data_IF_161177585448
#
_entry.id   IF_161177585448
#
_cell.length_a   1.000
_cell.length_b   1.000
_cell.length_c   1.000
_cell.angle_alpha   90.00
_cell.angle_beta   90.00
_cell.angle_gamma   90.00
#
_symmetry.space_group_name_H-M   'P 1'
#
loop_
_entity.id
_entity.type
_entity.pdbx_description
1 polymer ?
#
# COMPACT_ATOMS: atom_id res chain seq x y z
N UNK A 1 23.45 -7.58 -18.38
CA UNK A 1 23.76 -6.03 -18.32
C UNK A 1 24.14 -5.85 -17.16
N UNK A 2 24.82 -5.11 -16.70
CA UNK A 2 26.36 -4.45 -15.74
C UNK A 2 25.24 -3.96 -14.35
N UNK A 3 25.41 -4.17 -13.28
CA UNK A 3 24.76 -3.88 -12.29
C UNK A 3 24.57 -2.27 -12.17
N UNK A 4 26.11 -1.50 -12.46
CA UNK A 4 26.16 -0.04 -12.76
C UNK A 4 25.04 0.76 -13.71
N UNK A 5 24.84 -0.06 -14.80
CA UNK A 5 24.59 0.51 -15.95
C UNK A 5 22.43 0.53 -15.36
N UNK A 6 22.27 -0.31 -14.81
CA UNK A 6 20.69 -0.26 -14.22
C UNK A 6 20.81 0.60 -12.84
N UNK A 7 21.88 1.13 -12.02
CA UNK A 7 21.65 1.77 -11.11
C UNK A 7 21.69 3.55 -11.59
N UNK A 8 22.79 3.61 -12.66
CA UNK A 8 22.91 4.78 -13.75
C UNK A 8 21.62 4.96 -14.74
N UNK A 9 20.75 4.29 -14.88
CA UNK A 9 19.73 4.16 -15.32
C UNK A 9 18.43 4.63 -15.01
N UNK A 10 18.26 4.40 -13.41
CA UNK A 10 17.20 4.24 -12.53
C UNK A 10 17.04 5.75 -12.10
N UNK A 11 18.24 6.40 -11.21
CA UNK A 11 18.72 7.49 -10.90
C UNK A 11 18.46 8.41 -12.05
N UNK A 12 18.53 7.98 -13.29
CA UNK A 12 18.20 9.37 -14.27
C UNK A 12 16.80 9.07 -14.52
N UNK A 13 16.89 8.13 -14.50
CA UNK A 13 14.96 8.04 -14.71
C UNK A 13 14.17 8.73 -13.01
N UNK A 14 14.68 8.36 -12.30
CA UNK A 14 14.41 8.70 -10.43
C UNK A 14 14.39 10.57 -10.40
N UNK A 15 15.93 10.94 -10.89
CA UNK A 15 15.42 12.24 -11.11
C UNK A 15 15.17 12.67 -12.32
N UNK A 16 14.60 12.79 -13.72
CA UNK A 16 13.57 13.18 -14.36
C UNK A 16 11.97 12.88 -13.95
N UNK A 17 11.87 11.55 -13.29
CA UNK A 17 10.32 11.71 -13.14
C UNK A 17 10.25 11.56 -11.68
N UNK A 18 11.03 11.24 -10.82
CA UNK A 18 10.81 11.31 -9.61
C UNK A 18 10.29 12.07 -8.77
N UNK A 19 9.84 11.67 -7.43
CA UNK A 19 9.27 12.54 -6.16
C UNK A 19 10.63 13.71 -6.34
N UNK A 20 11.52 14.36 -6.41
CA UNK A 20 12.74 15.29 -6.04
C UNK A 20 11.97 16.70 -6.12
N UNK A 21 10.82 16.66 -7.01
CA UNK A 21 9.86 18.09 -7.05
C UNK A 21 8.37 18.20 -6.06
N UNK A 22 8.68 17.09 -5.05
CA UNK A 22 7.29 17.10 -4.27
C UNK A 22 7.69 17.65 -2.84
N UNK A 23 7.10 18.08 -2.15
CA UNK A 23 7.28 19.06 -0.60
C UNK A 23 8.11 18.04 0.15
N UNK A 24 9.82 18.40 0.28
CA UNK A 24 10.30 17.93 1.43
C UNK A 24 11.08 16.32 0.82
N UNK A 25 10.50 15.98 0.27
CA UNK A 25 11.08 14.15 -0.93
C UNK A 25 12.65 14.81 -1.06
N UNK A 26 13.85 15.76 -0.77
CA UNK A 26 15.10 15.42 -0.31
C UNK A 26 15.56 14.80 0.81
N UNK A 27 14.42 14.94 2.21
CA UNK A 27 14.39 14.26 3.04
C UNK A 27 14.17 12.67 3.23
N UNK A 28 15.29 11.87 3.71
CA UNK A 28 15.10 10.32 2.87
C UNK A 28 14.05 9.50 3.21
N UNK A 29 13.31 9.81 4.64
CA UNK A 29 12.37 9.24 5.27
C UNK A 29 10.85 9.65 4.31
N UNK A 30 10.30 11.23 4.55
CA UNK A 30 9.75 11.57 3.38
C UNK A 30 9.62 11.06 1.47
N UNK A 31 11.19 10.50 1.28
CA UNK A 31 11.05 10.45 -0.25
C UNK A 31 10.70 8.80 0.21
N UNK A 32 10.68 8.27 0.91
CA UNK A 32 10.55 6.80 1.37
C UNK A 32 8.93 6.77 0.93
N UNK A 33 7.98 7.59 1.97
CA UNK A 33 7.06 7.57 2.01
C UNK A 33 6.18 7.90 0.59
N UNK A 34 6.80 8.79 -0.37
CA UNK A 34 6.61 9.39 -1.60
C UNK A 34 6.72 7.99 -2.98
N UNK A 35 7.34 7.37 -2.80
CA UNK A 35 8.32 6.31 -3.37
C UNK A 35 7.18 5.17 -3.04
N UNK A 36 6.54 4.57 -1.72
CA UNK A 36 5.69 3.56 -1.47
C UNK A 36 4.16 3.87 -1.68
N UNK A 37 3.95 5.20 -1.38
CA UNK A 37 2.29 5.38 -2.04
C UNK A 37 2.72 5.80 -3.68
N UNK A 38 3.65 5.83 -4.27
CA UNK A 38 3.25 5.35 -5.78
C UNK A 38 3.32 3.98 -6.08
N UNK A 39 4.21 3.43 -5.85
CA UNK A 39 4.16 2.08 -5.69
C UNK A 39 2.86 1.47 -5.30
N UNK A 40 1.95 1.57 -4.07
CA UNK A 40 1.20 1.47 -3.86
C UNK A 40 -0.35 1.58 -4.45
N UNK A 41 -0.13 3.19 -5.00
CA UNK A 41 -0.94 3.18 -6.14
C UNK A 41 -1.32 2.64 -7.37
N UNK A 42 0.20 2.25 -8.29
CA UNK A 42 0.06 1.76 -9.13
C UNK A 42 0.12 0.44 -8.98
N UNK A 43 -0.02 -0.51 -8.17
CA UNK A 43 -0.14 -1.63 -7.75
C UNK A 43 -1.76 -2.12 -7.26
N UNK A 44 -2.04 -0.97 -6.59
CA UNK A 44 -4.10 -0.93 -6.89
C UNK A 44 -4.35 -1.04 -8.17
N UNK A 45 -4.07 -0.03 -9.36
CA UNK A 45 -4.28 -0.03 -10.45
C UNK A 45 -4.00 -0.62 -11.04
N UNK A 46 -3.33 -1.93 -11.37
CA UNK A 46 -2.82 -3.08 -11.82
C UNK A 46 -4.13 -3.90 -11.63
N UNK A 47 -4.40 -3.82 -10.22
CA UNK A 47 -5.17 -4.77 -9.32
C UNK A 47 -6.92 -4.35 -10.17
N UNK A 48 -6.99 -3.23 -10.25
CA UNK A 48 -8.43 -2.52 -11.01
C UNK A 48 -8.05 -3.19 -12.18
N UNK A 49 -7.36 -2.90 -12.95
CA UNK A 49 -7.26 -3.06 -14.42
C UNK A 49 -7.60 -4.55 -14.85
N UNK A 50 -7.14 -5.32 -13.84
CA UNK A 50 -6.86 -6.95 -13.73
C UNK A 50 -8.50 -7.14 -13.71
N UNK A 51 -8.98 -6.63 -12.08
CA UNK A 51 -9.92 -7.18 -12.29
C UNK A 51 -10.83 -6.54 -13.28
N UNK A 52 -11.24 -5.67 -13.59
CA UNK A 52 -12.03 -5.00 -14.58
C UNK A 52 -11.70 -5.92 -16.35
N UNK A 53 -10.76 -6.49 -15.91
CA UNK A 53 -10.18 -7.50 -17.77
C UNK A 53 -11.09 -8.66 -17.07
N UNK A 54 -10.84 -9.22 -15.81
CA UNK A 54 -11.77 -10.29 -16.05
C UNK A 54 -13.06 -10.34 -15.85
N UNK A 55 -13.69 -9.21 -15.58
CA UNK A 55 -15.02 -8.98 -15.12
C UNK A 55 -15.39 -8.69 -16.88
N UNK A 56 -14.83 -8.30 -17.60
CA UNK A 56 -15.46 -8.35 -19.27
C UNK A 56 -15.18 -9.58 -19.85
N UNK A 57 -14.16 -10.80 -19.68
CA UNK A 57 -14.34 -11.36 -19.97
C UNK A 57 -14.92 -12.59 -19.74
N UNK A 58 -15.70 -12.42 -18.99
CA UNK A 58 -16.70 -13.01 -18.36
C UNK A 58 -15.99 -14.57 -17.70
N UNK A 59 -15.04 -14.37 -16.71
CA UNK A 59 -14.40 -15.63 -16.56
C UNK A 59 -15.11 -16.08 -15.24
N UNK A 60 -15.19 -17.20 -15.39
CA UNK A 60 -15.57 -18.18 -14.40
C UNK A 60 -15.92 -17.58 -12.72
N UNK A 61 -17.12 -18.00 -12.22
CA UNK A 61 -17.69 -16.77 -11.23
C UNK A 61 -17.05 -17.90 -9.92
N UNK A 62 -16.44 -17.68 -8.89
CA UNK A 62 -16.07 -17.74 -7.22
C UNK A 62 -16.38 -15.95 -6.93
N UNK A 63 -15.88 -15.23 -7.21
CA UNK A 63 -15.80 -13.76 -6.92
C UNK A 63 -16.56 -12.67 -8.25
N UNK A 64 -16.87 -11.44 -7.44
CA UNK A 64 -17.38 -10.15 -8.36
C UNK A 64 -16.58 -9.48 -8.87
N UNK A 65 -16.20 -9.64 -9.88
CA UNK A 65 -14.57 -9.26 -10.39
C UNK A 65 -14.88 -7.36 -10.59
N UNK A 66 -16.15 -7.43 -10.83
CA UNK A 66 -16.65 -5.89 -11.12
C UNK A 66 -17.05 -5.38 -9.69
N UNK A 67 -17.30 -5.72 -8.61
CA UNK A 67 -17.18 -5.40 -6.99
C UNK A 67 -15.65 -5.15 -6.83
N UNK A 68 -14.86 -5.93 -6.97
CA UNK A 68 -13.58 -5.76 -6.48
C UNK A 68 -12.55 -4.73 -7.48
N UNK A 69 -13.04 -4.45 -8.65
CA UNK A 69 -12.61 -3.56 -9.37
C UNK A 69 -13.18 -2.26 -8.54
N UNK A 70 -14.25 -1.82 -8.18
CA UNK A 70 -14.95 -1.22 -7.54
C UNK A 70 -14.51 -0.24 -6.34
N UNK A 71 -14.32 -1.49 -5.80
CA UNK A 71 -13.53 -1.50 -4.15
C UNK A 71 -12.08 -0.84 -4.59
N UNK A 72 -11.47 -1.62 -5.31
CA UNK A 72 -9.67 -0.86 -5.41
C UNK A 72 -10.11 0.55 -5.75
N UNK A 73 -10.81 0.68 -6.63
CA UNK A 73 -11.02 2.60 -7.21
C UNK A 73 -10.93 3.43 -5.89
N UNK A 74 -12.18 2.89 -5.01
CA UNK A 74 -12.78 3.00 -3.76
C UNK A 74 -11.77 2.98 -2.78
N UNK A 75 -10.93 2.53 -2.67
CA UNK A 75 -9.35 1.84 -1.59
C UNK A 75 -8.57 3.27 -1.98
N UNK A 76 -8.15 3.67 -3.22
CA UNK A 76 -7.40 4.51 -3.34
C UNK A 76 -7.19 5.75 -2.45
N UNK A 77 -8.05 6.49 -2.37
CA UNK A 77 -7.81 7.86 -0.95
C UNK A 77 -7.12 7.36 0.27
N UNK A 78 -7.62 5.70 0.84
CA UNK A 78 -7.44 5.14 1.68
C UNK A 78 -5.40 4.88 1.48
N UNK A 79 -5.55 3.70 0.72
CA UNK A 79 -4.33 3.17 0.40
C UNK A 79 -3.04 3.93 0.44
N UNK A 80 -3.29 5.35 -0.53
CA UNK A 80 -2.01 5.99 -1.15
C UNK A 80 -1.67 7.02 0.38
N UNK A 81 -2.48 7.34 1.31
CA UNK A 81 -2.21 8.18 2.47
C UNK A 81 -1.47 7.35 3.28
N UNK A 82 -1.95 5.53 3.39
CA UNK A 82 -1.72 4.81 4.44
C UNK A 82 0.02 4.66 4.35
N UNK A 83 0.20 4.23 3.21
CA UNK A 83 1.44 3.48 2.28
C UNK A 83 2.35 4.41 2.95
N UNK A 84 1.89 6.26 2.12
CA UNK A 84 3.22 7.10 2.64
C UNK A 84 3.49 7.07 4.48
N UNK A 85 2.32 7.02 5.16
CA UNK A 85 2.54 7.14 6.37
C UNK A 85 3.35 5.98 7.31
N UNK A 86 2.98 4.42 6.81
CA UNK A 86 3.97 3.91 6.58
C UNK A 86 5.19 3.54 6.94
N UNK A 87 5.33 4.18 5.59
CA UNK A 87 6.89 3.89 4.84
C UNK A 87 7.48 5.20 5.92
N UNK A 88 6.92 6.41 5.45
CA UNK A 88 7.55 7.56 6.69
C UNK A 88 8.15 6.88 8.09
N UNK A 89 7.02 6.29 9.42
CA UNK A 89 7.59 5.24 10.09
C UNK A 89 8.19 4.42 10.05
N UNK A 90 8.33 3.59 9.63
CA UNK A 90 9.33 2.64 9.07
C UNK A 90 10.96 3.21 8.52
N UNK A 91 10.83 4.20 7.97
CA UNK A 91 12.37 4.67 7.85
C UNK A 91 12.92 5.46 8.64
N UNK A 92 11.95 6.22 9.42
CA UNK A 92 12.76 6.58 10.84
C UNK A 92 12.61 5.80 11.84
N UNK A 93 12.21 4.64 11.99
CA UNK A 93 12.58 3.31 13.38
C UNK A 93 13.19 2.33 13.24
N UNK A 94 13.56 1.89 11.74
CA UNK A 94 13.99 1.34 11.52
C UNK A 94 15.70 1.19 11.52
N UNK A 95 16.04 0.62 12.24
CA UNK A 95 17.95 0.75 12.58
C UNK A 95 18.27 0.64 11.27
N UNK A 96 19.63 1.32 10.93
CA UNK A 96 20.16 1.76 9.99
C UNK A 96 21.32 0.06 9.75
N UNK A 97 22.00 -0.48 10.61
CA UNK A 97 22.23 -1.53 10.90
C UNK A 97 21.83 -2.87 10.22
N UNK A 98 20.66 -2.65 9.89
CA UNK A 98 19.60 -3.98 9.69
C UNK A 98 20.52 -4.19 7.62
N UNK A 99 20.62 -5.88 7.80
CA UNK A 99 21.49 -5.85 6.45
C UNK A 99 19.97 -6.02 5.30
N UNK A 100 20.33 -5.70 3.55
CA UNK A 100 18.92 -5.50 3.29
C UNK A 100 18.14 -4.49 3.75
N UNK A 101 18.31 -2.95 4.00
CA UNK A 101 17.38 -2.08 4.91
C UNK A 101 16.07 -1.67 3.82
N UNK A 102 16.87 -1.61 2.68
CA UNK A 102 15.81 -1.46 1.35
C UNK A 102 14.46 -2.32 1.28
N UNK A 103 14.77 -3.87 1.41
CA UNK A 103 13.56 -4.84 0.88
C UNK A 103 13.30 -4.85 2.88
N UNK A 104 13.76 -4.95 3.84
CA UNK A 104 13.15 -5.00 4.95
C UNK A 104 12.31 -3.98 5.51
N UNK A 105 12.74 -2.51 4.92
CA UNK A 105 11.66 -1.25 4.65
C UNK A 105 10.77 -1.93 4.14
N UNK A 106 10.84 -1.58 3.08
CA UNK A 106 9.66 -2.17 1.88
C UNK A 106 8.80 -3.12 2.59
N UNK A 107 8.99 -4.46 3.14
CA UNK A 107 7.96 -5.30 3.68
C UNK A 107 7.16 -4.74 4.48
N UNK A 108 8.41 -4.03 5.71
CA UNK A 108 7.67 -3.43 7.15
C UNK A 108 6.50 -2.18 6.80
N UNK A 109 6.77 -1.72 5.61
CA UNK A 109 6.19 -0.74 5.33
C UNK A 109 4.69 -0.79 4.47
N UNK A 110 4.93 -2.34 3.59
CA UNK A 110 3.68 -3.10 2.73
C UNK A 110 2.69 -3.67 4.31
N UNK A 111 3.31 -3.75 5.30
CA UNK A 111 2.36 -4.76 5.97
C UNK A 111 1.93 -3.74 7.25
N UNK A 112 2.86 -2.53 7.76
CA UNK A 112 2.08 -1.38 7.78
C UNK A 112 1.50 -0.48 7.03
N UNK A 113 1.09 -0.71 5.95
CA UNK A 113 0.08 0.11 5.11
C UNK A 113 -1.27 -0.87 5.20
N UNK A 114 -1.39 -2.56 5.04
CA UNK A 114 -2.48 -3.09 5.34
C UNK A 114 -2.92 -2.68 6.81
N UNK A 115 -2.34 -2.74 8.25
CA UNK A 115 -2.44 -2.90 9.24
C UNK A 115 -3.38 -1.22 9.60
N UNK A 116 -2.72 0.03 9.17
CA UNK A 116 -3.20 1.39 8.91
C UNK A 116 -4.69 1.89 8.62
N UNK A 117 -4.67 0.42 7.04
CA UNK A 117 -5.73 0.61 6.42
C UNK A 117 -6.78 -0.29 7.19
N UNK A 118 -6.72 -1.14 7.69
CA UNK A 118 -7.26 -2.05 8.32
C UNK A 118 -7.97 -0.88 9.65
N UNK A 119 -6.80 -0.21 10.23
CA UNK A 119 -7.25 0.51 11.67
C UNK A 119 -8.74 1.42 11.05
N UNK A 120 -8.09 1.96 9.63
CA UNK A 120 -8.96 3.04 9.52
C UNK A 120 -10.38 2.79 8.88
N UNK A 121 -10.11 1.62 8.26
CA UNK A 121 -11.87 0.68 7.51
C UNK A 121 -12.62 0.65 9.25
N UNK A 122 -11.64 0.30 10.03
CA UNK A 122 -12.38 -0.42 11.09
C UNK A 122 -12.77 1.59 12.03
N UNK A 123 -12.09 2.48 11.99
CA UNK A 123 -12.67 3.69 12.55
C UNK A 123 -14.04 3.80 11.59
N UNK A 124 -13.72 4.05 10.10
CA UNK A 124 -14.62 4.34 9.66
C UNK A 124 -16.09 3.44 10.06
N UNK A 125 -16.12 2.35 9.70
CA UNK A 125 -17.24 1.32 10.19
C UNK A 125 -17.56 1.52 11.88
N UNK A 126 -17.13 1.57 12.89
CA UNK A 126 -17.48 1.36 14.55
C UNK A 126 -17.59 3.07 14.19
N UNK A 127 -17.03 3.79 14.45
CA UNK A 127 -17.44 5.38 14.91
C UNK A 127 -18.23 6.02 14.90
N UNK A 128 -18.91 5.52 14.04
CA UNK A 128 -20.56 6.32 13.37
C UNK A 128 -21.85 5.95 14.63
N UNK A 129 -21.17 4.16 14.57
CA UNK A 129 -22.01 3.54 15.55
C UNK A 129 -22.06 4.02 17.09
N UNK A 130 -20.57 3.49 17.35
CA UNK A 130 -20.38 4.02 19.24
C UNK A 130 -20.83 5.81 19.29
N UNK A 131 -20.53 6.50 17.94
CA UNK A 131 -21.53 8.15 18.17
C UNK A 131 -22.78 8.13 19.02
N UNK A 132 -23.51 6.94 18.24
CA UNK A 132 -24.84 7.32 18.05
C UNK A 132 -25.80 6.66 19.18
N UNK A 133 -24.65 6.23 20.28
CA UNK A 133 -25.30 6.29 21.44
C UNK A 133 -25.77 5.26 22.29
N UNK A 134 -26.92 4.57 20.79
CA UNK A 134 -27.70 2.97 20.53
C UNK A 134 -27.16 1.54 20.74
N UNK A 135 -25.59 1.36 21.33
CA UNK A 135 -24.80 0.48 20.43
C UNK A 135 -25.29 -1.09 21.31
N UNK A 136 -25.47 -2.08 20.47
CA UNK A 136 -25.50 -2.86 20.80
C UNK A 136 -25.07 -3.96 20.92
N UNK A 137 -24.57 -4.55 21.34
CA UNK A 137 -22.71 -5.00 21.43
C UNK A 137 -23.40 -6.39 20.61
N UNK A 138 -24.01 -6.70 19.95
CA UNK A 138 -24.22 -7.55 18.50
C UNK A 138 -23.59 -6.41 17.32
N UNK A 139 -24.38 -5.55 17.22
CA UNK A 139 -24.16 -4.22 15.70
C UNK A 139 -22.47 -4.29 15.94
N UNK A 140 -21.56 -3.93 17.11
CA UNK A 140 -20.67 -4.16 16.98
C UNK A 140 -19.43 -5.19 16.74
N UNK A 141 -19.91 -6.44 17.01
CA UNK A 141 -19.53 -7.84 16.58
C UNK A 141 -19.62 -7.52 15.12
N UNK A 142 -20.71 -7.31 14.75
CA UNK A 142 -21.40 -7.51 12.89
C UNK A 142 -20.36 -6.40 12.49
N UNK A 143 -19.86 -5.20 12.60
CA UNK A 143 -19.18 -4.13 12.28
C UNK A 143 -17.67 -4.36 12.20
N UNK A 144 -17.24 -5.26 13.20
CA UNK A 144 -15.74 -5.77 13.59
C UNK A 144 -15.55 -6.42 12.87
N UNK A 145 -16.78 -7.68 12.63
CA UNK A 145 -16.28 -9.07 11.64
C UNK A 145 -16.26 -8.67 9.83
N UNK A 146 -17.11 -7.69 9.67
CA UNK A 146 -17.00 -7.10 8.89
C UNK A 146 -15.70 -6.24 7.96
N UNK A 147 -15.66 -5.40 9.49
CA UNK A 147 -13.87 -4.84 8.81
C UNK A 147 -12.86 -5.86 8.84
N UNK A 148 -12.99 -7.06 9.78
CA UNK A 148 -11.85 -8.40 9.71
C UNK A 148 -12.25 -9.02 8.06
N UNK A 149 -13.19 -8.83 7.59
CA UNK A 149 -13.64 -9.74 6.56
C UNK A 149 -13.04 -9.13 4.92
N UNK A 150 -13.23 -7.79 5.17
CA UNK A 150 -12.78 -6.54 4.36
C UNK A 150 -10.78 -6.89 4.48
N UNK A 151 -10.53 -6.48 5.71
CA UNK A 151 -8.59 -6.77 6.02
C UNK A 151 -8.35 -8.16 5.24
N UNK A 152 -8.99 -9.32 5.38
CA UNK A 152 -8.62 -10.50 5.10
C UNK A 152 -8.78 -10.84 3.22
N UNK A 153 -9.73 -10.18 2.91
CA UNK A 153 -10.14 -10.52 1.19
C UNK A 153 -8.83 -9.25 0.87
N UNK A 154 -8.12 -8.08 1.07
CA UNK A 154 -7.68 -7.41 0.45
C UNK A 154 -6.49 -8.01 0.64
N UNK A 155 -5.97 -8.53 1.76
CA UNK A 155 -4.85 -8.98 1.94
C UNK A 155 -4.44 -10.21 1.11
N UNK A 156 -5.70 -11.23 1.32
CA UNK A 156 -5.50 -12.45 0.37
C UNK A 156 -5.05 -12.22 -0.93
N UNK A 157 -5.91 -11.26 -1.69
CA UNK A 157 -6.32 -10.87 -2.99
C UNK A 157 -4.87 -9.99 -3.92
N UNK A 158 -4.43 -9.35 -2.78
CA UNK A 158 -3.37 -8.24 -3.13
C UNK A 158 -2.17 -8.90 -2.50
N UNK A 159 -1.92 -9.89 -1.75
CA UNK A 159 -0.38 -9.81 -0.72
C UNK A 159 0.76 -10.06 -1.72
N UNK A 160 0.54 -11.17 -2.76
CA UNK A 160 1.51 -11.64 -3.99
C UNK A 160 1.51 -10.72 -4.56
N UNK A 161 0.96 -9.30 -4.95
CA UNK A 161 1.79 -8.22 -5.76
C UNK A 161 2.11 -7.13 -4.44
N UNK A 162 1.76 -7.00 -3.66
CA UNK A 162 1.89 -5.99 -2.77
C UNK A 162 3.11 -5.75 -2.18
N UNK A 163 3.72 -7.59 -1.78
CA UNK A 163 4.90 -7.48 -1.18
C UNK A 163 6.01 -7.28 -2.02
N UNK A 164 6.13 -8.41 -3.38
CA UNK A 164 7.39 -7.95 -4.45
C UNK A 164 6.82 -6.60 -4.57
N UNK A 165 6.08 -5.54 -5.08
CA UNK A 165 6.21 -4.60 -4.76
C UNK A 165 6.72 -3.16 -3.97
N UNK A 166 6.24 -3.74 -2.48
CA UNK A 166 6.97 -3.22 -1.69
C UNK A 166 8.28 -3.56 -1.40
N UNK A 167 9.00 -4.45 -1.49
CA UNK A 167 10.08 -5.28 -0.91
C UNK A 167 10.99 -4.50 -2.46
N UNK A 168 10.33 -4.38 -3.64
CA UNK A 168 11.50 -3.91 -4.68
C UNK A 168 11.28 -1.98 -4.77
N UNK A 169 10.55 -1.39 -4.68
CA UNK A 169 10.45 0.16 -3.86
C UNK A 169 11.47 0.53 -2.77
N UNK A 170 11.22 -0.24 -2.12
CA UNK A 170 12.64 -0.41 -1.07
C UNK A 170 13.26 -0.53 -1.23
N UNK A 171 14.12 -1.41 -2.23
CA UNK A 171 15.62 -1.89 -2.86
C UNK A 171 15.81 -0.61 -3.90
N UNK A 172 14.26 0.26 -4.44
CA UNK A 172 15.02 1.22 -5.48
C UNK A 172 15.25 2.02 -5.09
N UNK A 173 14.57 2.69 -3.97
CA UNK A 173 14.29 4.23 -3.36
C UNK A 173 15.77 3.95 -2.33
N UNK A 174 16.07 3.13 -1.72
CA UNK A 174 17.50 2.77 -1.00
C UNK A 174 18.60 2.97 -1.72
N UNK A 175 18.53 2.59 -2.84
CA UNK A 175 19.89 2.12 -4.12
C UNK A 175 20.06 4.01 -4.60
N UNK A 176 18.97 4.69 -4.62
CA UNK A 176 18.97 6.12 -4.87
C UNK A 176 19.30 7.02 -3.93
N UNK A 177 18.71 6.82 -2.81
CA UNK A 177 19.61 7.97 -1.65
C UNK A 177 20.24 6.94 -0.68
N UNK A 178 21.58 5.98 -0.96
CA UNK A 178 22.32 5.86 -0.43
C UNK A 178 23.55 6.79 -0.99
#
# INVERSE_FOLDING_TARGET
MSHTRFQTAVATTCKRYGPGRLPKASRRDIGAGYAMATAAAGATLAFVFVAWGLSVLGAPSGSDWALLALFGVGALPLVVPTAFVSAVAVWRTLPADVPYFGAVAGLLSTLGAYFLGLCVVFAFLVAPVVVAGQVEVAQLLEAAGFAVAIGFVAVASTIWVTVPVGVGSGCVHEAVTR
#
